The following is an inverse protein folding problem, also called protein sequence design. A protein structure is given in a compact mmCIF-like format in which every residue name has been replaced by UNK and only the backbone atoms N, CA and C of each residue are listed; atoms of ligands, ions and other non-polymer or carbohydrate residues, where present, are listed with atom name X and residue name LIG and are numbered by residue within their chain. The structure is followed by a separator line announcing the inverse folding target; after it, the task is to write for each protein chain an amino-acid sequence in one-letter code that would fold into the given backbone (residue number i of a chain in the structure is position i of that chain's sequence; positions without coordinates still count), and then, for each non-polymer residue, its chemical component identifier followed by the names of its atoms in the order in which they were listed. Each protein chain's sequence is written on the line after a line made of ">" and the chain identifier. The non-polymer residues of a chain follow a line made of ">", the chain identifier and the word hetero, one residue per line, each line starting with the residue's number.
data_IF_882188282861
#
_entry.id   IF_882188282861
#
_cell.length_a   1.000
_cell.length_b   1.000
_cell.length_c   1.000
_cell.angle_alpha   90.00
_cell.angle_beta   90.00
_cell.angle_gamma   90.00
#
_symmetry.space_group_name_H-M   'P 1'
#
loop_
_entity.id
_entity.type
_entity.pdbx_description
1 polymer ?
#
# COMPACT_ATOMS: atom_id res chain seq x y z
N UNK A 1 38.91 1.27 -9.17
CA UNK A 1 37.32 2.13 -8.87
C UNK A 1 36.55 1.08 -9.96
N UNK A 2 36.21 -0.01 -9.67
CA UNK A 2 35.39 -0.77 -9.95
C UNK A 2 33.94 -0.14 -10.70
N UNK A 3 33.69 0.32 -11.76
CA UNK A 3 32.30 1.31 -12.00
C UNK A 3 31.38 0.75 -11.23
N UNK A 4 30.23 1.14 -10.74
CA UNK A 4 29.03 1.11 -9.58
C UNK A 4 28.48 1.08 -11.29
N UNK A 5 27.61 -0.51 -11.69
CA UNK A 5 27.01 -0.63 -12.57
C UNK A 5 25.70 0.50 -12.63
N UNK A 6 25.84 1.12 -13.16
CA UNK A 6 24.27 1.64 -13.20
C UNK A 6 23.11 0.59 -13.10
N UNK A 7 22.19 1.50 -12.40
CA UNK A 7 20.81 0.67 -12.13
C UNK A 7 20.10 0.35 -13.53
N UNK A 8 20.32 1.20 -13.97
CA UNK A 8 19.52 1.04 -15.69
C UNK A 8 20.48 0.24 -16.64
N UNK A 9 21.64 -0.17 -16.39
CA UNK A 9 22.48 -1.38 -16.78
C UNK A 9 21.88 -2.61 -16.51
N UNK A 10 21.89 -2.52 -15.37
CA UNK A 10 21.34 -3.59 -14.28
C UNK A 10 20.01 -3.93 -15.14
N UNK A 11 19.38 -2.94 -15.38
CA UNK A 11 17.77 -3.47 -15.52
C UNK A 11 17.37 -3.94 -17.25
N UNK A 12 18.73 -2.78 -18.23
CA UNK A 12 18.99 -3.78 -19.56
C UNK A 12 19.18 -5.17 -19.03
N UNK A 13 20.45 -5.47 -18.25
CA UNK A 13 20.37 -7.30 -18.37
C UNK A 13 19.76 -8.05 -17.71
N UNK A 14 18.49 -7.21 -17.03
CA UNK A 14 17.04 -8.03 -16.91
C UNK A 14 16.43 -8.67 -17.64
N UNK A 15 15.99 -7.36 -18.72
CA UNK A 15 15.44 -7.58 -19.94
C UNK A 15 15.56 -8.52 -21.49
N UNK A 16 17.35 -8.51 -20.88
CA UNK A 16 17.82 -9.36 -21.99
C UNK A 16 17.63 -10.52 -20.75
N UNK A 17 17.56 -11.19 -20.55
CA UNK A 17 16.63 -12.20 -19.67
C UNK A 17 15.60 -12.51 -19.50
N UNK A 18 14.71 -11.39 -19.53
CA UNK A 18 13.20 -11.74 -19.42
C UNK A 18 13.06 -12.76 -20.81
N UNK A 19 12.22 -13.68 -20.12
CA UNK A 19 11.22 -14.84 -21.46
C UNK A 19 10.81 -13.34 -22.43
N UNK A 20 9.52 -12.92 -22.30
CA UNK A 20 9.63 -11.57 -22.63
C UNK A 20 9.81 -10.17 -22.52
N UNK A 21 10.38 -9.72 -23.24
CA UNK A 21 11.21 -8.27 -22.92
C UNK A 21 10.43 -7.57 -23.15
N UNK A 22 9.21 -7.29 -23.68
CA UNK A 22 8.11 -6.41 -23.75
C UNK A 22 7.15 -6.43 -22.41
N UNK A 23 7.08 -7.20 -21.48
CA UNK A 23 6.08 -7.83 -20.56
C UNK A 23 7.10 -7.49 -19.16
N UNK A 24 6.73 -6.19 -18.68
CA UNK A 24 7.42 -5.46 -17.55
C UNK A 24 7.04 -6.69 -16.49
N UNK A 25 6.39 -7.33 -16.41
CA UNK A 25 6.15 -8.25 -15.23
C UNK A 25 7.31 -9.26 -15.30
N UNK A 26 7.87 -9.85 -16.73
CA UNK A 26 8.81 -10.82 -17.01
C UNK A 26 10.13 -10.21 -16.64
N UNK A 27 10.58 -8.94 -16.98
CA UNK A 27 11.48 -7.86 -16.81
C UNK A 27 11.89 -7.54 -15.42
N UNK A 28 10.61 -7.59 -14.86
CA UNK A 28 11.18 -7.47 -13.23
C UNK A 28 11.35 -9.14 -12.40
N UNK A 29 10.50 -10.38 -13.17
CA UNK A 29 10.85 -11.48 -12.52
C UNK A 29 12.59 -11.48 -12.60
N UNK A 30 13.29 -11.07 -14.13
CA UNK A 30 14.60 -11.48 -14.34
C UNK A 30 15.49 -10.38 -13.66
N UNK A 31 14.85 -9.13 -13.04
CA UNK A 31 15.55 -8.53 -12.26
C UNK A 31 15.28 -9.16 -10.76
N UNK A 32 14.85 -9.48 -10.11
CA UNK A 32 14.70 -10.14 -8.82
C UNK A 32 15.49 -11.21 -8.98
N UNK A 33 15.54 -12.27 -10.19
CA UNK A 33 16.44 -13.45 -10.53
C UNK A 33 18.30 -12.77 -10.59
N UNK A 34 18.44 -11.53 -11.02
CA UNK A 34 19.71 -11.07 -11.18
C UNK A 34 20.26 -10.65 -9.76
N UNK A 35 19.03 -10.09 -8.83
CA UNK A 35 19.28 -9.54 -7.65
C UNK A 35 19.97 -11.02 -6.84
N UNK A 36 19.61 -12.26 -6.91
CA UNK A 36 20.50 -13.43 -6.15
C UNK A 36 21.20 -13.45 -6.63
N UNK A 37 22.06 -13.20 -8.16
CA UNK A 37 22.94 -13.88 -8.54
C UNK A 37 24.35 -12.89 -8.33
N UNK A 38 24.00 -11.40 -7.95
CA UNK A 38 25.03 -10.26 -7.87
C UNK A 38 25.82 -10.71 -6.29
N UNK A 39 26.88 -10.65 -6.24
CA UNK A 39 27.59 -10.75 -5.09
C UNK A 39 28.12 -9.72 -4.94
N UNK A 40 27.55 -9.34 -3.44
CA UNK A 40 27.30 -7.75 -2.88
C UNK A 40 27.27 -7.89 -1.61
N UNK A 41 27.46 -6.46 -1.17
CA UNK A 41 26.86 -6.53 0.62
C UNK A 41 25.30 -6.03 0.01
N UNK A 42 24.52 -6.29 0.47
CA UNK A 42 23.29 -5.69 0.67
C UNK A 42 22.74 -4.15 0.79
N UNK A 43 22.67 -3.22 -0.46
CA UNK A 43 22.59 -1.94 -0.66
C UNK A 43 22.68 -1.17 -1.77
N UNK A 44 21.99 -0.66 -2.20
CA UNK A 44 22.27 0.77 -3.12
C UNK A 44 21.62 0.23 -4.34
N UNK A 45 23.05 -0.49 -5.24
CA UNK A 45 22.74 -1.11 -6.55
C UNK A 45 21.37 -1.48 -6.75
N UNK A 46 21.18 -2.74 -5.92
CA UNK A 46 20.11 -3.89 -5.53
C UNK A 46 18.70 -2.81 -5.63
N UNK A 47 19.03 -2.03 -5.12
CA UNK A 47 17.90 -1.52 -4.32
C UNK A 47 17.25 -0.50 -5.28
N UNK A 48 18.20 0.16 -6.34
CA UNK A 48 17.80 1.58 -7.42
C UNK A 48 17.61 0.33 -8.71
N UNK A 49 18.00 -0.85 -8.97
CA UNK A 49 17.61 -1.66 -9.91
C UNK A 49 15.86 -2.33 -9.70
N UNK A 50 15.62 -2.80 -8.51
CA UNK A 50 14.29 -3.00 -8.08
C UNK A 50 13.55 -2.21 -8.02
N UNK A 51 13.40 -0.91 -8.02
CA UNK A 51 12.83 0.59 -7.70
C UNK A 51 12.89 1.17 -9.19
N UNK A 52 13.49 0.62 -9.65
CA UNK A 52 13.75 1.08 -11.74
C UNK A 52 12.86 0.18 -12.25
N UNK A 53 13.05 -1.13 -11.65
CA UNK A 53 11.82 -2.35 -13.03
C UNK A 53 10.39 -2.10 -12.13
N UNK A 54 10.46 -1.70 -11.07
CA UNK A 54 8.63 -1.56 -10.17
C UNK A 54 8.52 -0.32 -11.06
N UNK A 55 9.24 0.76 -11.36
CA UNK A 55 8.73 2.09 -11.41
C UNK A 55 7.96 1.88 -13.34
N UNK A 56 8.84 1.03 -13.86
CA UNK A 56 8.56 0.41 -15.40
C UNK A 56 7.29 -0.02 -15.74
N UNK A 57 7.07 -0.90 -14.77
CA UNK A 57 6.04 -2.36 -14.23
C UNK A 57 4.91 -0.66 -14.23
N UNK A 58 4.91 -0.11 -13.20
CA UNK A 58 3.92 1.01 -12.65
C UNK A 58 3.73 1.71 -13.95
N UNK A 59 4.48 2.48 -14.62
CA UNK A 59 4.23 3.19 -16.23
C UNK A 59 3.63 2.68 -17.09
N UNK A 60 3.61 0.99 -17.12
CA UNK A 60 2.89 0.07 -18.19
C UNK A 60 1.47 0.04 -17.52
N UNK A 61 1.05 0.60 -16.29
CA UNK A 61 -0.37 -0.12 -15.94
C UNK A 61 -0.58 -1.08 -15.23
N UNK A 62 0.95 -1.44 -14.61
CA UNK A 62 0.76 -2.62 -13.85
C UNK A 62 0.22 -2.62 -12.70
N UNK A 63 -0.54 -3.54 -12.01
CA UNK A 63 -1.56 -3.37 -10.68
C UNK A 63 -0.27 -4.05 -9.32
N UNK A 64 -0.29 -3.61 -8.34
CA UNK A 64 0.15 -3.82 -7.25
C UNK A 64 -0.33 -5.33 -6.76
N UNK A 65 -1.15 -5.85 -6.79
CA UNK A 65 -1.34 -7.16 -6.97
C UNK A 65 -0.65 -8.00 -8.19
N UNK A 66 -0.34 -7.52 -8.87
CA UNK A 66 0.26 -8.69 -10.31
C UNK A 66 2.10 -8.31 -9.47
N UNK A 67 2.50 -6.86 -9.62
CA UNK A 67 3.75 -6.76 -9.07
C UNK A 67 4.24 -7.60 -7.59
N UNK A 68 3.51 -7.46 -6.93
CA UNK A 68 3.07 -8.81 -5.22
C UNK A 68 3.39 -9.72 -5.26
N UNK A 69 2.96 -10.67 -6.70
CA UNK A 69 2.57 -11.69 -6.78
C UNK A 69 4.35 -11.97 -6.99
N UNK A 70 4.97 -11.45 -8.03
CA UNK A 70 6.13 -11.42 -8.34
C UNK A 70 7.36 -11.47 -6.92
N UNK A 71 6.80 -11.05 -5.92
CA UNK A 71 7.53 -10.99 -4.74
C UNK A 71 7.75 -11.96 -3.85
N UNK A 72 6.88 -13.08 -3.80
CA UNK A 72 6.72 -13.43 -3.11
C UNK A 72 7.28 -13.70 -1.80
N UNK A 73 8.44 -13.80 -1.38
CA UNK A 73 9.89 -13.71 -0.31
C UNK A 73 9.75 -12.64 0.30
N UNK A 74 9.39 -11.32 -0.50
CA UNK A 74 9.99 -10.19 -0.10
C UNK A 74 8.05 -9.79 1.02
N UNK A 75 8.21 -10.35 2.26
CA UNK A 75 6.75 -9.99 2.60
C UNK A 75 6.33 -9.48 3.64
N UNK A 76 6.99 -8.35 3.67
CA UNK A 76 6.57 -6.47 4.80
C UNK A 76 6.83 -5.70 4.17
N UNK A 77 7.52 -4.89 3.07
CA UNK A 77 7.28 -3.82 2.65
C UNK A 77 7.59 -3.28 1.47
N UNK A 78 7.17 -4.39 0.07
CA UNK A 78 7.23 -3.76 -1.11
C UNK A 78 5.83 -2.61 -1.11
N UNK A 79 5.05 -2.59 -0.52
CA UNK A 79 3.98 -2.04 -0.78
C UNK A 79 4.47 -0.50 -0.18
N UNK A 80 5.19 -0.54 0.82
CA UNK A 80 6.16 0.68 1.70
C UNK A 80 7.03 1.56 1.01
N UNK A 81 7.85 0.43 0.02
CA UNK A 81 9.21 0.74 -0.62
C UNK A 81 8.92 1.44 -1.53
N UNK A 82 8.03 0.96 -2.77
CA UNK A 82 7.53 1.58 -4.13
C UNK A 82 6.24 2.12 -3.91
N UNK A 83 5.64 2.77 -2.73
CA UNK A 83 4.94 3.79 -2.62
C UNK A 83 5.44 5.22 -2.84
N UNK A 84 5.26 6.26 -3.38
CA UNK A 84 5.70 6.89 -3.66
C UNK A 84 5.49 7.95 -2.50
N UNK A 85 6.44 9.50 -1.85
CA UNK A 85 6.18 9.69 -0.69
C UNK A 85 4.83 10.29 -0.33
N UNK A 86 4.32 11.14 -1.29
CA UNK A 86 3.01 11.65 -1.97
C UNK A 86 1.61 10.64 -1.67
N UNK A 87 1.78 9.36 -2.31
CA UNK A 87 0.71 8.62 -2.20
C UNK A 87 0.66 7.73 -0.22
N UNK A 88 1.84 7.74 -0.06
CA UNK A 88 2.29 7.67 1.61
C UNK A 88 1.48 8.48 2.64
N UNK A 89 1.91 9.99 2.24
CA UNK A 89 0.80 11.07 2.74
C UNK A 89 -0.66 10.88 2.75
N UNK A 90 -1.48 10.14 1.57
CA UNK A 90 -2.20 10.48 0.93
C UNK A 90 -3.05 8.90 1.69
N UNK A 91 -2.67 8.07 1.93
CA UNK A 91 -2.86 6.88 2.65
C UNK A 91 -2.92 7.41 4.39
N UNK A 92 -1.80 7.72 4.75
CA UNK A 92 -1.73 7.72 6.49
C UNK A 92 -3.03 8.76 6.72
N UNK A 93 -3.03 9.86 5.78
CA UNK A 93 -4.23 11.41 5.98
C UNK A 93 -5.46 10.41 5.73
N UNK A 94 -5.55 9.61 4.85
CA UNK A 94 -7.24 8.59 4.63
C UNK A 94 -7.35 8.01 6.04
N UNK A 95 -6.21 7.26 6.83
CA UNK A 95 -6.34 6.35 7.60
C UNK A 95 -6.59 7.05 8.73
N UNK A 96 -6.16 8.93 9.33
CA UNK A 96 -6.56 9.37 10.00
C UNK A 96 -7.99 9.98 10.08
N UNK A 97 -8.21 10.41 9.01
CA UNK A 97 -9.28 10.52 8.75
C UNK A 97 -10.62 9.77 9.19
N UNK A 98 -10.21 8.54 8.44
CA UNK A 98 -11.38 7.08 8.79
C UNK A 98 -11.87 6.91 10.34
N UNK A 99 -10.33 6.71 11.07
CA UNK A 99 -10.01 7.09 12.33
C UNK A 99 -10.88 7.98 13.30
N UNK A 100 -10.82 8.95 12.77
CA UNK A 100 -11.35 10.72 13.34
C UNK A 100 -13.16 10.16 13.52
N UNK A 101 -13.39 9.80 12.04
CA UNK A 101 -14.76 9.33 11.95
C UNK A 101 -15.98 8.57 12.88
N UNK A 102 -17.20 8.64 12.79
CA UNK A 102 -17.71 7.75 13.74
C UNK A 102 -17.63 6.41 13.05
N UNK A 103 -17.55 5.52 13.96
CA UNK A 103 -17.21 4.01 14.00
C UNK A 103 -18.58 3.14 13.15
N UNK A 104 -19.42 3.81 13.44
CA UNK A 104 -20.68 3.25 12.59
C UNK A 104 -20.85 3.92 11.10
N UNK A 105 -21.35 4.94 10.89
CA UNK A 105 -21.65 6.02 9.68
C UNK A 105 -20.89 6.91 8.98
N UNK A 106 -19.29 6.32 9.02
CA UNK A 106 -18.20 7.01 8.91
C UNK A 106 -18.51 8.59 8.40
N UNK A 107 -19.20 8.92 8.81
CA UNK A 107 -18.83 10.50 9.19
C UNK A 107 -17.77 11.23 9.84
N UNK A 108 -17.15 11.79 9.41
CA UNK A 108 -15.59 12.64 9.71
C UNK A 108 -16.36 14.20 11.02
N UNK A 109 -15.85 14.13 11.79
CA UNK A 109 -16.16 15.09 12.79
C UNK A 109 -15.63 16.61 12.14
N UNK A 110 -17.01 17.69 12.63
CA UNK A 110 -17.05 18.93 12.46
C UNK A 110 -17.68 19.86 13.21
N UNK A 111 -17.85 20.93 12.90
CA UNK A 111 -18.73 22.00 13.70
C UNK A 111 -19.97 21.63 14.16
N UNK A 112 -20.72 20.89 13.27
CA UNK A 112 -22.05 20.16 13.58
C UNK A 112 -22.26 18.73 13.80
N UNK A 113 -21.58 18.26 14.53
CA UNK A 113 -21.50 16.86 14.62
C UNK A 113 -20.92 16.46 15.64
N UNK A 114 -21.45 16.06 17.02
CA UNK A 114 -20.70 15.71 17.95
C UNK A 114 -20.65 14.47 18.14
N UNK A 115 -19.36 14.45 18.76
CA UNK A 115 -18.65 13.40 19.10
C UNK A 115 -18.64 12.42 20.64
N UNK A 116 -19.27 11.18 20.80
CA UNK A 116 -18.97 10.73 22.23
C UNK A 116 -17.56 9.93 21.68
N UNK A 117 -16.74 9.62 22.47
CA UNK A 117 -15.49 9.06 22.83
C UNK A 117 -15.50 8.00 23.57
N UNK A 118 -15.16 6.51 23.25
CA UNK A 118 -15.33 5.46 24.24
C UNK A 118 -13.87 4.96 24.33
N UNK A 119 -13.16 4.12 24.80
CA UNK A 119 -12.33 3.01 24.77
C UNK A 119 -12.15 2.51 23.43
N UNK A 120 -13.18 1.69 23.18
CA UNK A 120 -13.32 1.00 21.80
C UNK A 120 -13.94 1.83 20.46
N UNK A 121 -13.99 3.41 20.24
CA UNK A 121 -14.06 4.18 19.46
C UNK A 121 -14.64 5.64 19.66
N UNK A 122 -15.35 5.76 18.70
CA UNK A 122 -15.73 7.38 18.04
C UNK A 122 -17.62 6.78 17.70
N UNK A 123 -18.39 7.79 18.12
CA UNK A 123 -19.74 7.51 17.79
C UNK A 123 -20.51 9.20 17.26
N UNK A 124 -21.04 9.17 16.86
CA UNK A 124 -21.73 10.76 16.79
C UNK A 124 -22.66 10.72 16.99
N UNK A 125 -23.36 11.77 17.38
CA UNK A 125 -24.69 11.66 18.12
C UNK A 125 -25.97 11.27 17.44
N UNK A 126 -26.05 11.40 16.37
CA UNK A 126 -26.61 10.88 15.50
C UNK A 126 -27.05 9.32 15.37
N UNK A 127 -26.12 8.34 15.26
CA UNK A 127 -25.87 7.26 15.71
C UNK A 127 -26.26 6.97 17.08
N UNK A 128 -25.62 7.24 18.13
CA UNK A 128 -26.21 7.33 19.62
C UNK A 128 -28.04 7.33 19.72
N UNK A 129 -28.07 8.56 19.01
CA UNK A 129 -30.13 8.81 19.34
C UNK A 129 -30.46 7.65 18.34
N UNK A 130 -30.20 7.48 17.30
CA UNK A 130 -30.88 6.14 16.52
C UNK A 130 -30.54 4.64 17.35
N UNK A 131 -29.42 4.33 17.53
CA UNK A 131 -29.38 3.25 18.89
C UNK A 131 -30.47 3.10 19.91
N UNK A 132 -30.54 4.32 20.52
CA UNK A 132 -31.54 4.73 21.71
C UNK A 132 -32.83 4.37 21.40
N UNK A 133 -33.44 4.66 19.89
CA UNK A 133 -34.39 4.60 19.31
C UNK A 133 -34.80 3.20 19.25
N UNK A 134 -33.65 2.45 18.35
CA UNK A 134 -33.52 0.87 18.57
C UNK A 134 -34.23 0.16 19.69
N UNK A 135 -33.36 0.75 20.87
CA UNK A 135 -33.25 -0.06 22.06
C UNK A 135 -34.60 0.32 22.66
N UNK A 136 -35.31 1.24 23.03
CA UNK A 136 -36.44 1.30 23.19
C UNK A 136 -37.54 0.91 22.53
N UNK A 137 -37.49 0.79 21.34
CA UNK A 137 -38.22 -0.04 20.37
C UNK A 137 -38.49 -1.28 20.65
N UNK A 138 -37.30 -2.04 21.04
CA UNK A 138 -37.61 -3.65 21.36
C UNK A 138 -37.33 -3.69 23.24
N UNK A 139 -37.21 -2.82 23.42
CA UNK A 139 -37.77 -2.58 25.41
C UNK A 139 -39.76 -2.68 25.21
N UNK A 140 -40.05 -2.14 24.33
CA UNK A 140 -41.48 -1.65 23.74
C UNK A 140 -42.20 -3.21 23.13
N UNK A 141 -41.75 -3.78 23.10
CA UNK A 141 -42.12 -5.25 21.86
C UNK A 141 -41.95 -6.58 22.96
N UNK A 142 -40.93 -6.47 23.70
CA UNK A 142 -40.86 -7.37 24.97
C UNK A 142 -41.82 -7.55 26.39
N UNK A 143 -42.46 -6.45 26.24
CA UNK A 143 -43.68 -6.35 27.37
C UNK A 143 -44.79 -6.93 26.64
#
# INVERSE_FOLDING_TARGET
>A
MVSAMEASELLERARSRASDPEDPLEVLSAAIALCRELPGEPGGEVDALLDLAVCRAREAGTSWTAIGERFWYIRRSTRRRFTPAFAHRHLVNRRMKRDAACSFCRRPPGPRVHMVHGEAGRICDRCVALAGDIVAGLARRGR
#
